data_IF_971521231385
#
_entry.id   IF_971521231385
#
_cell.length_a   1.000
_cell.length_b   1.000
_cell.length_c   1.000
_cell.angle_alpha   90.00
_cell.angle_beta   90.00
_cell.angle_gamma   90.00
#
_symmetry.space_group_name_H-M   'P 1'
#
loop_
_entity.id
_entity.type
_entity.pdbx_description
1 polymer ?
#
# COMPACT_ATOMS: atom_id res chain seq x y z
N UNK A 1 -9.99 4.29 25.76
CA UNK A 1 -10.33 4.35 24.71
C UNK A 1 -9.81 2.34 24.15
N UNK A 2 -11.32 1.42 24.47
CA UNK A 2 -10.07 -0.02 24.30
C UNK A 2 -9.86 -0.24 22.95
N UNK A 3 -8.83 -0.89 22.84
CA UNK A 3 -8.20 -1.13 21.41
C UNK A 3 -8.92 -2.51 21.05
N UNK A 4 -9.43 -2.36 19.91
CA UNK A 4 -10.02 -3.30 18.75
C UNK A 4 -9.88 -4.62 19.21
N UNK A 5 -10.54 -5.16 19.70
CA UNK A 5 -10.47 -6.94 19.80
C UNK A 5 -9.65 -7.21 18.58
N UNK A 6 -8.36 -8.00 18.32
CA UNK A 6 -7.78 -8.76 16.96
C UNK A 6 -8.42 -9.29 16.90
N UNK A 7 -9.02 -10.70 18.03
CA UNK A 7 -9.69 -11.46 16.94
C UNK A 7 -11.18 -11.75 16.27
N UNK A 8 -11.37 -10.65 16.38
CA UNK A 8 -12.43 -10.30 14.89
C UNK A 8 -11.69 -10.18 14.14
N UNK A 9 -10.66 -9.58 13.95
CA UNK A 9 -10.12 -9.69 12.60
C UNK A 9 -9.16 -10.68 11.85
N UNK A 10 -9.25 -11.83 12.84
CA UNK A 10 -8.79 -13.06 12.24
C UNK A 10 -6.94 -13.21 12.37
N UNK A 11 -6.53 -11.93 13.12
CA UNK A 11 -4.80 -12.00 13.68
C UNK A 11 -4.66 -13.54 14.29
N UNK A 12 -3.59 -14.17 13.76
CA UNK A 12 -3.44 -15.54 13.98
C UNK A 12 -2.81 -15.19 15.83
N UNK A 13 -2.80 -16.53 16.77
CA UNK A 13 -2.99 -16.51 18.17
C UNK A 13 -1.76 -16.51 18.28
N UNK A 14 -0.65 -16.98 17.64
CA UNK A 14 1.20 -17.03 18.01
C UNK A 14 1.62 -15.70 17.75
N UNK A 15 0.93 -14.75 16.63
CA UNK A 15 1.45 -13.71 16.04
C UNK A 15 0.85 -12.48 17.39
N UNK A 16 -0.52 -13.11 18.37
CA UNK A 16 -0.52 -12.40 19.38
C UNK A 16 0.51 -12.42 20.63
N UNK A 17 0.92 -13.72 20.68
CA UNK A 17 1.56 -13.98 21.82
C UNK A 17 3.04 -13.37 21.48
N UNK A 18 3.60 -13.31 20.09
CA UNK A 18 4.84 -12.60 20.17
C UNK A 18 4.89 -11.23 20.30
N UNK A 19 3.67 -10.09 19.95
CA UNK A 19 3.61 -9.03 20.13
C UNK A 19 3.46 -8.70 21.86
N UNK A 20 2.67 -9.62 22.39
CA UNK A 20 2.80 -9.42 24.01
C UNK A 20 4.29 -9.41 24.52
N UNK A 21 5.07 -10.63 24.05
CA UNK A 21 6.53 -10.80 24.33
C UNK A 21 7.65 -9.32 24.28
N UNK A 22 7.15 -8.69 23.24
CA UNK A 22 8.05 -7.47 22.68
C UNK A 22 8.48 -6.21 23.81
N UNK A 23 7.46 -6.00 24.41
CA UNK A 23 7.32 -5.06 25.51
C UNK A 23 7.90 -3.45 25.44
N UNK A 24 7.40 -3.54 24.07
CA UNK A 24 7.79 -2.02 23.53
C UNK A 24 8.00 -0.90 24.14
N UNK A 25 9.32 -0.50 24.67
CA UNK A 25 9.24 0.72 25.42
C UNK A 25 10.24 1.06 26.59
N UNK A 26 9.62 -0.74 27.55
CA UNK A 26 10.37 -1.19 28.35
C UNK A 26 12.01 -1.51 28.45
N UNK A 27 12.43 -0.74 29.53
CA UNK A 27 14.30 -0.85 29.53
C UNK A 27 14.30 -2.72 28.79
N UNK A 28 14.99 -2.61 28.07
CA UNK A 28 15.20 -4.22 28.09
C UNK A 28 14.49 -4.93 27.13
N UNK A 29 13.49 -4.06 26.50
CA UNK A 29 12.64 -4.38 25.16
C UNK A 29 12.99 -4.60 23.90
N UNK A 30 12.84 -5.88 23.77
CA UNK A 30 13.55 -5.88 22.05
C UNK A 30 12.83 -5.68 20.96
N UNK A 31 12.70 -5.46 19.47
CA UNK A 31 11.98 -4.64 18.39
C UNK A 31 12.64 -5.84 17.29
N UNK A 32 11.70 -6.22 16.50
CA UNK A 32 12.12 -6.35 15.10
C UNK A 32 11.32 -4.99 14.03
N UNK A 33 12.02 -4.80 13.42
CA UNK A 33 12.15 -4.24 11.99
C UNK A 33 12.48 -4.52 10.81
N UNK A 34 11.70 -4.30 9.66
CA UNK A 34 11.70 -4.71 8.00
C UNK A 34 12.92 -3.13 7.57
N UNK A 35 13.06 -1.98 8.43
CA UNK A 35 13.52 -0.79 8.27
C UNK A 35 15.28 -1.13 8.18
N UNK A 36 15.78 -0.74 7.18
CA UNK A 36 17.26 -0.70 7.06
C UNK A 36 18.09 0.05 7.86
N UNK A 37 19.24 -0.02 8.55
CA UNK A 37 19.96 0.72 8.96
C UNK A 37 19.96 2.65 8.84
N UNK A 38 19.68 2.64 7.68
CA UNK A 38 19.32 4.69 7.79
C UNK A 38 18.47 4.76 7.60
N UNK A 39 17.21 3.92 7.44
CA UNK A 39 15.73 4.57 7.24
C UNK A 39 15.36 4.08 9.11
N UNK A 40 16.20 3.53 9.77
CA UNK A 40 15.79 3.13 11.24
C UNK A 40 16.61 4.62 11.64
N UNK A 41 17.57 4.94 11.76
CA UNK A 41 17.79 6.38 12.17
C UNK A 41 17.37 7.29 11.72
N UNK A 42 16.75 7.23 10.99
CA UNK A 42 15.74 8.79 10.27
C UNK A 42 14.21 8.67 10.49
N UNK A 43 13.76 7.25 10.91
CA UNK A 43 12.91 7.22 11.66
C UNK A 43 12.51 7.79 13.27
N UNK A 44 13.82 7.45 13.83
CA UNK A 44 13.74 7.94 15.15
C UNK A 44 14.32 9.36 15.35
N UNK A 45 15.14 10.25 13.98
CA UNK A 45 15.31 11.21 13.94
C UNK A 45 13.95 12.31 13.79
N UNK A 46 12.71 12.16 13.05
CA UNK A 46 12.05 12.59 12.67
C UNK A 46 10.58 11.60 14.27
N UNK A 47 11.27 11.45 15.06
CA UNK A 47 10.93 11.98 16.34
C UNK A 47 9.58 10.52 16.41
N UNK A 48 10.09 9.38 15.89
CA UNK A 48 8.99 8.06 15.90
C UNK A 48 10.33 7.22 16.47
N UNK A 49 9.93 6.20 17.48
CA UNK A 49 10.05 4.77 17.79
C UNK A 49 9.49 3.59 17.04
N UNK A 50 10.56 2.82 16.28
CA UNK A 50 10.12 1.79 16.22
C UNK A 50 10.15 0.70 17.55
N UNK A 51 8.44 -0.09 17.21
CA UNK A 51 7.87 -0.89 18.34
C UNK A 51 7.58 -2.55 17.91
N UNK A 52 7.76 -2.78 16.93
CA UNK A 52 7.75 -4.26 16.33
C UNK A 52 7.46 -4.35 14.67
N UNK A 53 7.80 -4.66 14.41
CA UNK A 53 7.10 -5.66 12.94
C UNK A 53 5.85 -6.47 12.93
N UNK A 54 5.16 -5.65 11.92
CA UNK A 54 3.41 -5.96 11.94
C UNK A 54 3.71 -6.81 10.28
N UNK A 55 2.44 -7.68 10.52
CA UNK A 55 2.09 -8.73 9.28
C UNK A 55 0.72 -8.51 9.42
N UNK A 56 0.06 -8.95 8.01
CA UNK A 56 -1.21 -9.57 7.78
C UNK A 56 -1.01 -10.04 6.60
N UNK A 57 -1.76 -11.18 6.50
CA UNK A 57 -1.94 -12.05 5.40
C UNK A 57 -3.29 -12.58 5.25
N UNK A 58 -3.54 -12.58 3.99
CA UNK A 58 -4.79 -13.10 3.17
C UNK A 58 -4.64 -14.11 1.87
N UNK A 59 -5.12 -15.85 2.91
CA UNK A 59 -4.67 -16.55 0.78
C UNK A 59 -6.32 -16.27 0.82
N UNK A 60 -6.47 -16.26 -0.68
CA UNK A 60 -7.52 -16.07 -1.27
C UNK A 60 -7.87 -16.90 -2.53
N UNK A 61 -8.75 -17.59 -2.75
CA UNK A 61 -9.22 -18.28 -4.05
C UNK A 61 -9.56 -17.69 -4.88
N UNK A 62 -8.72 -16.99 -5.67
CA UNK A 62 -9.11 -16.37 -7.07
C UNK A 62 -10.16 -17.32 -8.09
N UNK A 63 -11.78 -17.11 -7.90
CA UNK A 63 -12.22 -17.92 -9.03
C UNK A 63 -12.12 -17.71 -10.37
N UNK A 64 -11.46 -18.65 -11.32
CA UNK A 64 -12.24 -18.25 -12.69
C UNK A 64 -13.15 -17.62 -13.55
N UNK A 65 -12.62 -16.54 -13.75
CA UNK A 65 -13.82 -15.87 -14.21
C UNK A 65 -14.32 -16.16 -16.15
N UNK A 66 -14.68 -17.02 -16.24
CA UNK A 66 -15.21 -17.21 -18.13
C UNK A 66 -15.81 -16.62 -18.57
N UNK A 67 -15.44 -15.09 -18.55
CA UNK A 67 -16.24 -14.08 -19.00
C UNK A 67 -15.89 -13.85 -20.94
N UNK A 68 -16.97 -13.33 -21.79
CA UNK A 68 -17.29 -13.77 -22.91
C UNK A 68 -15.88 -12.90 -23.60
N UNK A 69 -15.02 -13.75 -24.03
CA UNK A 69 -13.45 -13.22 -24.19
C UNK A 69 -13.61 -12.59 -25.82
N UNK A 70 -15.00 -11.84 -25.94
CA UNK A 70 -14.62 -10.81 -27.10
C UNK A 70 -15.11 -9.72 -27.27
N UNK A 71 -14.50 -8.90 -25.97
CA UNK A 71 -14.65 -7.55 -25.83
C UNK A 71 -13.72 -7.17 -24.35
N UNK A 72 -13.19 -6.29 -24.99
CA UNK A 72 -12.44 -5.49 -23.68
C UNK A 72 -13.00 -5.03 -23.06
N UNK A 73 -12.47 -5.28 -21.39
CA UNK A 73 -13.89 -4.89 -20.39
C UNK A 73 -13.31 -5.11 -18.91
N UNK A 74 -13.57 -4.59 -17.86
CA UNK A 74 -12.84 -4.84 -16.77
C UNK A 74 -13.72 -6.13 -15.86
N UNK A 75 -12.92 -6.69 -15.49
CA UNK A 75 -13.59 -7.55 -14.55
C UNK A 75 -13.80 -7.62 -13.46
N UNK A 76 -14.78 -6.93 -13.63
CA UNK A 76 -15.25 -6.31 -11.91
C UNK A 76 -15.20 -7.00 -10.73
N UNK A 77 -15.70 -8.27 -10.91
CA UNK A 77 -15.52 -9.19 -9.27
C UNK A 77 -13.99 -9.78 -8.73
N UNK A 78 -13.61 -9.75 -10.15
CA UNK A 78 -11.98 -9.79 -10.34
C UNK A 78 -11.18 -9.04 -9.47
N UNK A 79 -11.58 -7.67 -9.91
CA UNK A 79 -11.17 -6.86 -9.41
C UNK A 79 -11.47 -6.30 -7.67
N UNK A 80 -12.82 -6.65 -7.41
CA UNK A 80 -13.05 -6.52 -6.35
C UNK A 80 -12.82 -7.19 -5.66
N UNK A 81 -12.42 -9.04 -5.68
CA UNK A 81 -11.70 -9.32 -5.10
C UNK A 81 -9.87 -9.21 -5.16
N UNK A 82 -9.35 -9.00 -5.84
CA UNK A 82 -8.49 -8.50 -5.83
C UNK A 82 -8.01 -7.32 -4.63
N UNK A 83 -8.86 -6.44 -4.82
CA UNK A 83 -8.52 -5.33 -3.44
C UNK A 83 -9.34 -5.62 -2.54
N UNK A 84 -10.04 -6.47 -2.10
CA UNK A 84 -10.72 -7.10 -0.99
C UNK A 84 -9.83 -8.31 -0.30
N UNK A 85 -8.94 -8.83 -0.75
CA UNK A 85 -7.93 -9.36 -0.56
C UNK A 85 -6.58 -8.30 -0.23
N UNK A 86 -5.99 -7.84 -0.53
CA UNK A 86 -5.31 -6.67 -0.14
C UNK A 86 -5.96 -6.24 1.29
N UNK A 87 -7.12 -5.79 0.83
CA UNK A 87 -7.96 -4.90 2.12
C UNK A 87 -7.88 -5.49 3.73
N UNK A 88 -8.14 -6.97 3.61
CA UNK A 88 -7.91 -7.90 4.70
C UNK A 88 -6.74 -7.98 5.31
N UNK A 89 -5.87 -8.14 4.45
CA UNK A 89 -4.37 -8.12 4.61
C UNK A 89 -3.71 -7.04 5.22
N UNK A 90 -4.03 -5.88 5.16
CA UNK A 90 -4.02 -4.64 5.44
C UNK A 90 -4.38 -4.31 6.93
N UNK A 91 -5.83 -4.67 6.75
CA UNK A 91 -6.45 -4.73 8.13
C UNK A 91 -6.27 -5.22 9.39
N UNK A 92 -5.63 -6.67 9.13
CA UNK A 92 -4.67 -7.11 9.78
C UNK A 92 -3.40 -7.00 10.59
N UNK A 93 -2.68 -6.36 9.55
CA UNK A 93 -1.63 -5.48 9.80
C UNK A 93 -1.61 -4.73 10.55
N UNK A 94 -2.60 -3.46 10.56
CA UNK A 94 -3.01 -2.27 11.25
C UNK A 94 -3.77 -3.22 12.24
N UNK A 95 -4.30 -4.51 12.41
CA UNK A 95 -4.75 -4.83 13.87
C UNK A 95 -4.02 -5.09 14.92
N UNK A 96 -2.42 -5.94 14.50
CA UNK A 96 -1.40 -6.41 15.11
C UNK A 96 -0.60 -4.65 15.78
N UNK A 97 -0.78 -3.96 14.74
CA UNK A 97 0.07 -2.34 15.22
C UNK A 97 -0.66 -1.78 16.07
N UNK A 98 -2.29 -1.45 16.24
CA UNK A 98 -2.88 -1.23 16.80
C UNK A 98 -2.56 -2.16 18.25
N UNK A 99 -2.65 -3.06 18.75
CA UNK A 99 -2.09 -4.09 19.73
C UNK A 99 -1.21 -3.48 20.78
N UNK A 100 0.05 -3.28 19.17
CA UNK A 100 1.64 -2.51 19.92
C UNK A 100 1.58 -1.48 20.35
N UNK A 101 -0.32 -0.94 20.59
CA UNK A 101 -0.09 0.62 20.94
C UNK A 101 0.32 1.56 19.39
N UNK A 102 0.83 1.25 18.63
CA UNK A 102 1.49 2.10 17.38
C UNK A 102 0.56 3.61 16.69
N UNK A 103 1.19 4.32 16.86
CA UNK A 103 0.41 5.71 16.05
C UNK A 103 0.53 5.31 14.74
N UNK A 104 1.40 4.77 14.10
CA UNK A 104 1.50 4.18 12.84
C UNK A 104 2.26 2.91 12.59
N UNK A 105 2.46 2.92 10.96
CA UNK A 105 3.22 1.94 10.01
C UNK A 105 3.72 2.46 9.33
N UNK A 106 5.12 2.53 9.00
CA UNK A 106 6.01 2.96 7.79
C UNK A 106 6.60 1.63 7.53
N UNK A 107 7.10 2.13 5.97
CA UNK A 107 7.64 1.15 4.98
C UNK A 107 7.15 -0.29 4.53
N UNK A 108 5.26 -0.05 4.73
CA UNK A 108 4.47 -1.38 4.55
C UNK A 108 4.79 -1.41 3.02
N UNK A 109 5.08 -3.11 2.81
CA UNK A 109 5.16 -3.65 1.39
C UNK A 109 3.92 -4.98 1.50
N UNK A 110 3.31 -4.50 0.02
CA UNK A 110 2.20 -5.47 -0.18
C UNK A 110 3.17 -6.68 -1.38
N UNK A 111 3.15 -7.71 -0.89
CA UNK A 111 3.07 -8.82 -1.90
C UNK A 111 2.18 -9.80 -2.26
N UNK A 112 2.11 -10.21 -3.42
CA UNK A 112 1.02 -11.23 -4.03
C UNK A 112 2.03 -12.75 -4.31
N UNK A 113 2.08 -13.88 -3.49
CA UNK A 113 2.69 -15.16 -3.79
C UNK A 113 1.62 -16.49 -4.31
N UNK A 114 1.97 -16.15 -5.52
CA UNK A 114 1.09 -17.27 -5.82
C UNK A 114 1.49 -18.80 -5.03
N UNK A 115 0.52 -19.36 -4.78
CA UNK A 115 0.67 -20.86 -3.92
C UNK A 115 0.61 -21.92 -4.76
N UNK A 116 1.52 -22.87 -4.37
CA UNK A 116 1.46 -23.99 -5.79
C UNK A 116 0.63 -25.24 -5.63
N UNK A 117 -0.08 -25.11 -3.93
CA UNK A 117 -1.45 -25.83 -3.92
C UNK A 117 -2.74 -25.86 -4.89
N UNK A 118 -2.43 -24.87 -6.22
CA UNK A 118 -3.56 -24.76 -7.11
C UNK A 118 -3.42 -23.88 -7.57
N UNK A 119 -3.88 -23.70 -9.47
CA UNK A 119 -3.71 -22.80 -10.02
C UNK A 119 -4.67 -21.53 -9.73
N UNK A 120 -5.37 -21.87 -8.71
CA UNK A 120 -6.28 -20.51 -8.18
C UNK A 120 -6.44 -19.91 -6.83
N UNK A 121 -5.27 -19.99 -6.12
CA UNK A 121 -4.58 -19.92 -4.93
C UNK A 121 -3.71 -18.92 -4.65
N UNK A 122 -3.65 -17.54 -4.27
CA UNK A 122 -2.61 -16.34 -3.84
C UNK A 122 -2.53 -16.02 -2.39
N UNK A 123 -1.52 -15.77 -1.99
CA UNK A 123 -1.65 -15.08 -0.50
C UNK A 123 -1.16 -13.36 -0.84
N UNK A 124 -1.69 -12.33 -0.28
CA UNK A 124 -1.56 -11.16 0.11
C UNK A 124 -1.06 -11.13 0.91
N UNK A 125 -0.20 -10.83 1.33
CA UNK A 125 0.84 -10.54 2.49
C UNK A 125 1.11 -8.70 2.63
N UNK A 126 0.78 -8.06 3.70
CA UNK A 126 1.31 -7.23 4.08
C UNK A 126 2.01 -6.64 5.18
N UNK A 127 3.48 -6.63 5.21
CA UNK A 127 4.40 -6.30 6.19
C UNK A 127 4.96 -4.70 6.44
N UNK A 128 5.01 -4.37 7.66
CA UNK A 128 5.72 -3.07 7.88
C UNK A 128 6.36 -2.82 9.29
N UNK A 129 6.96 -1.73 9.59
CA UNK A 129 7.67 -1.65 11.07
C UNK A 129 6.53 -0.46 11.52
N UNK A 130 5.67 -1.51 12.72
CA UNK A 130 5.12 -0.22 13.74
C UNK A 130 5.61 1.04 14.34
N UNK A 131 5.58 1.87 14.53
CA UNK A 131 6.13 3.02 15.22
C UNK A 131 5.07 3.87 16.10
N UNK A 132 5.77 4.29 17.05
CA UNK A 132 5.07 5.16 17.91
C UNK A 132 5.64 6.29 18.22
N UNK A 133 5.15 7.60 18.01
CA UNK A 133 5.68 9.16 17.78
C UNK A 133 6.35 9.34 19.84
N UNK A 134 7.26 10.29 19.59
CA UNK A 134 7.65 10.51 20.74
C UNK A 134 7.14 11.38 21.61
N UNK A 135 6.48 12.05 20.71
CA UNK A 135 5.07 13.45 20.91
C UNK A 135 3.88 13.26 20.23
N UNK A 136 3.12 13.98 20.91
CA UNK A 136 2.15 14.63 20.23
C UNK A 136 2.33 15.23 18.61
N UNK A 137 1.08 15.09 18.36
CA UNK A 137 1.40 15.41 16.88
C UNK A 137 1.47 17.17 16.97
N UNK A 138 2.34 18.02 16.24
CA UNK A 138 2.52 19.38 16.07
C UNK A 138 1.13 20.07 15.07
N UNK A 139 -0.30 19.83 15.76
CA UNK A 139 -1.29 20.31 14.70
C UNK A 139 -2.35 19.16 14.82
N UNK A 140 -4.09 19.79 14.48
CA UNK A 140 -4.92 19.04 14.55
C UNK A 140 -5.48 18.75 16.13
N UNK A 141 -5.89 17.35 16.56
CA UNK A 141 -5.96 16.57 17.71
C UNK A 141 -5.28 16.45 18.64
N UNK A 142 -3.72 16.64 18.07
CA UNK A 142 -2.16 16.02 18.51
C UNK A 142 -2.42 14.89 18.63
N UNK A 143 -3.31 14.13 17.89
CA UNK A 143 -2.89 12.35 17.05
C UNK A 143 -2.31 12.12 15.85
N UNK A 144 -1.31 11.51 15.89
CA UNK A 144 -0.71 10.97 14.67
C UNK A 144 -1.91 10.12 13.90
N UNK A 145 -2.68 9.71 14.76
CA UNK A 145 -3.43 8.78 14.24
C UNK A 145 -4.47 8.89 12.94
N UNK A 146 -5.23 7.73 12.19
CA UNK A 146 -5.63 8.59 10.59
C UNK A 146 -7.18 9.25 11.01
N UNK A 147 -7.99 9.81 10.16
CA UNK A 147 -9.21 10.27 10.54
C UNK A 147 -10.42 9.29 11.42
N UNK A 148 -9.85 8.14 11.12
CA UNK A 148 -10.55 6.35 11.54
C UNK A 148 -10.24 6.32 12.95
N UNK A 149 -9.13 7.22 13.83
CA UNK A 149 -8.58 6.68 15.50
C UNK A 149 -7.47 5.43 14.90
N UNK A 150 -7.13 4.47 13.39
CA UNK A 150 -6.36 3.77 13.41
C UNK A 150 -4.75 3.95 13.22
N UNK A 151 -3.91 3.52 13.68
CA UNK A 151 -2.58 3.52 12.78
C UNK A 151 -2.88 4.15 11.48
N UNK A 152 -1.98 5.51 11.30
CA UNK A 152 -1.51 5.63 10.18
C UNK A 152 -0.95 4.54 9.32
N UNK A 153 -1.08 4.11 7.87
CA UNK A 153 -0.13 3.58 7.10
C UNK A 153 0.62 4.09 5.79
N UNK A 154 2.00 3.48 5.68
CA UNK A 154 2.39 4.30 4.61
C UNK A 154 3.60 2.92 3.85
N UNK A 155 3.80 3.63 2.39
CA UNK A 155 4.24 2.45 1.73
C UNK A 155 5.65 3.16 1.64
N UNK A 156 5.86 4.72 1.88
CA UNK A 156 6.68 5.31 1.96
C UNK A 156 8.32 4.65 2.64
N UNK A 157 9.41 4.69 2.28
CA UNK A 157 10.78 4.23 2.62
C UNK A 157 10.89 5.15 3.99
N UNK A 158 12.13 4.67 5.08
CA UNK A 158 11.90 5.82 6.36
C UNK A 158 12.56 7.00 6.16
N UNK A 159 13.56 6.59 4.62
CA UNK A 159 13.99 8.01 4.57
C UNK A 159 12.78 9.21 3.71
N UNK A 160 11.93 8.40 3.00
CA UNK A 160 11.02 9.63 2.81
C UNK A 160 9.79 10.17 3.61
N UNK A 161 9.68 8.86 4.56
CA UNK A 161 8.59 9.41 5.56
C UNK A 161 9.43 10.61 6.23
N UNK A 162 10.77 10.46 6.92
CA UNK A 162 11.55 11.68 7.52
C UNK A 162 11.32 12.72 6.51
N UNK A 163 11.64 12.59 5.61
CA UNK A 163 11.87 13.72 4.39
C UNK A 163 10.25 14.55 4.79
N UNK A 164 9.06 13.81 4.84
CA UNK A 164 7.81 14.03 4.33
C UNK A 164 7.48 14.98 6.09
N UNK A 165 7.64 14.17 7.31
CA UNK A 165 7.60 15.09 8.47
C UNK A 165 8.12 16.19 8.24
N UNK A 166 9.77 16.14 8.00
CA UNK A 166 10.52 17.16 8.39
C UNK A 166 9.99 18.25 7.48
N UNK A 167 9.33 18.09 6.12
CA UNK A 167 8.70 18.88 5.51
C UNK A 167 7.75 19.41 6.03
N UNK A 168 6.64 18.90 6.99
CA UNK A 168 5.46 19.52 7.43
C UNK A 168 4.48 19.07 7.11
N UNK A 169 4.54 17.66 6.99
CA UNK A 169 3.57 16.94 6.38
C UNK A 169 3.15 15.35 7.27
N UNK A 170 2.04 14.92 7.37
CA UNK A 170 1.82 13.59 7.85
C UNK A 170 1.10 12.66 6.95
N UNK A 171 1.65 11.41 7.16
CA UNK A 171 0.83 10.09 6.17
C UNK A 171 -0.59 10.26 6.97
N UNK A 172 -1.33 9.82 6.15
CA UNK A 172 -3.09 9.06 6.96
C UNK A 172 -3.01 7.87 7.01
N UNK A 173 -2.59 7.22 5.61
CA UNK A 173 -3.16 6.12 4.92
C UNK A 173 -2.58 5.69 4.06
N UNK A 174 -2.07 4.57 3.77
CA UNK A 174 -1.86 4.04 2.41
C UNK A 174 -3.19 3.77 1.61
N UNK A 175 -3.38 4.28 0.07
CA UNK A 175 -4.65 4.19 -0.42
C UNK A 175 -4.25 3.38 -1.99
N UNK A 176 -5.08 2.48 -2.43
CA UNK A 176 -5.09 1.81 -3.45
C UNK A 176 -5.95 1.64 -4.54
N UNK A 177 -5.68 1.30 -5.54
CA UNK A 177 -6.62 1.03 -6.48
C UNK A 177 -6.67 -0.32 -7.32
N UNK A 178 -7.18 -1.17 -7.57
CA UNK A 178 -7.18 -2.54 -8.43
C UNK A 178 -8.10 -2.41 -9.76
N UNK A 179 -7.41 -2.48 -11.15
CA UNK A 179 -8.16 -3.17 -11.99
C UNK A 179 -7.55 -4.24 -12.52
N UNK A 180 -8.82 -5.32 -12.90
CA UNK A 180 -8.14 -6.37 -13.35
C UNK A 180 -8.90 -6.65 -14.68
N UNK A 181 -8.23 -5.93 -16.05
CA UNK A 181 -8.48 -5.75 -17.35
C UNK A 181 -8.62 -6.93 -17.84
N UNK A 182 -9.99 -7.63 -19.19
CA UNK A 182 -9.75 -8.51 -20.09
C UNK A 182 -9.31 -7.80 -21.29
N UNK A 183 -8.25 -8.65 -21.85
CA UNK A 183 -7.79 -7.67 -23.42
C UNK A 183 -8.50 -8.61 -24.40
N UNK A 184 -9.68 -8.04 -25.51
CA UNK A 184 -9.38 -9.48 -26.06
C UNK A 184 -8.69 -9.58 -27.05
N UNK A 185 -8.60 -10.67 -27.90
CA UNK A 185 -8.11 -11.25 -29.04
C UNK A 185 -8.48 -10.77 -30.27
N UNK A 186 -7.76 -9.69 -31.00
CA UNK A 186 -8.39 -9.31 -32.25
C UNK A 186 -8.99 -10.38 -33.07
N UNK A 187 -9.97 -10.45 -33.75
CA UNK A 187 -10.07 -11.25 -34.88
C UNK A 187 -8.72 -11.07 -36.14
N UNK A 188 -8.74 -12.62 -36.53
CA UNK A 188 -6.81 -12.46 -37.21
C UNK A 188 -7.10 -11.86 -38.36
N UNK A 189 -7.92 -11.16 -39.24
CA UNK A 189 -7.61 -10.10 -39.91
C UNK A 189 -6.97 -8.70 -39.66
N UNK A 190 -7.17 -8.23 -38.31
CA UNK A 190 -6.54 -6.79 -38.10
C UNK A 190 -4.97 -7.11 -37.90
N UNK A 191 -4.90 -8.38 -37.56
CA UNK A 191 -3.17 -8.68 -37.28
C UNK A 191 -2.57 -9.07 -38.45
N UNK A 192 -3.23 -9.44 -39.58
CA UNK A 192 -2.57 -9.63 -40.70
C UNK A 192 -2.07 -8.30 -41.24
N UNK A 193 -3.28 -6.77 -40.92
CA UNK A 193 -2.86 -5.72 -41.94
C UNK A 193 -1.62 -5.07 -41.23
N UNK A 194 -1.01 -5.53 -40.15
CA UNK A 194 -0.51 -4.92 -39.48
C UNK A 194 1.40 -5.37 -39.33
N UNK A 195 1.52 -6.44 -40.19
CA UNK A 195 2.73 -7.60 -40.20
C UNK A 195 3.58 -6.77 -41.56
N UNK A 196 4.49 -6.58 -40.93
CA UNK A 196 5.74 -5.36 -41.20
C UNK A 196 5.47 -4.04 -41.17
N UNK A 197 4.56 -3.27 -39.96
CA UNK A 197 4.58 -2.08 -39.84
C UNK A 197 4.46 -1.85 -38.39
N UNK A 198 5.44 -0.67 -37.74
CA UNK A 198 5.62 -0.66 -36.75
C UNK A 198 4.72 0.92 -36.57
N UNK A 199 3.46 0.34 -35.91
CA UNK A 199 2.29 0.99 -35.97
C UNK A 199 1.43 0.84 -34.17
N UNK A 200 1.43 1.63 -33.68
CA UNK A 200 0.20 1.47 -32.36
C UNK A 200 -1.00 0.65 -32.78
N UNK A 201 -1.41 0.16 -32.24
CA UNK A 201 -2.63 -0.58 -31.96
C UNK A 201 -3.56 0.13 -31.12
N UNK A 202 -4.22 1.00 -31.48
CA UNK A 202 -4.52 2.61 -30.87
C UNK A 202 -5.79 1.56 -30.09
N UNK A 203 -6.43 0.80 -30.54
CA UNK A 203 -7.85 -0.29 -29.34
C UNK A 203 -7.54 -1.09 -27.86
N UNK A 204 -6.14 -1.15 -28.14
CA UNK A 204 -5.23 -1.76 -27.36
C UNK A 204 -4.80 -0.85 -26.40
N UNK A 205 -3.94 0.38 -26.73
CA UNK A 205 -3.32 1.29 -26.35
C UNK A 205 -4.85 1.89 -25.28
N UNK A 206 -5.84 2.36 -25.49
CA UNK A 206 -6.65 3.19 -24.83
C UNK A 206 -7.20 1.88 -24.09
N UNK A 207 -7.93 0.92 -24.07
CA UNK A 207 -8.07 0.05 -22.99
C UNK A 207 -7.06 -0.10 -22.26
N UNK A 208 -6.10 0.35 -22.23
CA UNK A 208 -4.92 0.14 -21.11
C UNK A 208 -4.96 1.19 -20.31
N UNK A 209 -5.00 2.43 -21.12
CA UNK A 209 -5.16 4.55 -20.39
C UNK A 209 -6.51 3.48 -19.69
N UNK A 210 -7.87 3.45 -20.16
CA UNK A 210 -8.97 3.22 -19.31
C UNK A 210 -8.79 2.46 -18.15
N UNK A 211 -7.96 1.23 -17.98
CA UNK A 211 -8.10 0.69 -16.82
C UNK A 211 -7.07 1.70 -16.08
N UNK A 212 -5.55 1.65 -16.48
CA UNK A 212 -5.16 2.65 -16.07
C UNK A 212 -5.60 3.81 -14.87
N UNK A 213 -6.73 4.57 -15.59
CA UNK A 213 -6.99 5.35 -15.32
C UNK A 213 -8.57 5.13 -13.92
N UNK A 214 -8.92 4.25 -13.73
CA UNK A 214 -9.84 3.29 -13.24
C UNK A 214 -9.31 2.80 -12.22
N UNK A 215 -8.08 2.14 -11.69
CA UNK A 215 -7.09 2.08 -10.65
C UNK A 215 -6.76 3.56 -10.19
N UNK A 216 -6.24 4.48 -10.88
CA UNK A 216 -5.80 5.85 -10.20
C UNK A 216 -7.49 6.23 -9.67
N UNK A 217 -8.08 6.57 -10.15
CA UNK A 217 -9.92 7.04 -9.77
C UNK A 217 -10.13 6.13 -8.28
N UNK A 218 -10.06 5.05 -8.26
CA UNK A 218 -10.05 4.54 -7.14
C UNK A 218 -9.32 4.57 -5.88
N UNK A 219 -7.97 4.84 -6.29
CA UNK A 219 -7.31 5.15 -5.27
C UNK A 219 -7.28 6.36 -4.83
N UNK A 220 -7.56 7.42 -5.68
CA UNK A 220 -7.96 9.00 -5.48
C UNK A 220 -9.31 8.66 -4.42
N UNK A 221 -10.08 7.94 -4.25
CA UNK A 221 -11.74 8.26 -4.11
C UNK A 221 -11.12 7.61 -2.31
N UNK A 222 -9.91 6.99 -2.45
CA UNK A 222 -9.77 6.35 -0.96
C UNK A 222 -9.05 7.55 -0.35
N UNK A 223 -8.02 8.12 -0.99
CA UNK A 223 -7.34 9.48 -0.29
C UNK A 223 -8.75 10.22 0.12
N UNK A 224 -9.74 10.28 -0.74
CA UNK A 224 -10.65 11.64 -0.43
C UNK A 224 -11.55 10.68 0.86
N UNK A 225 -11.83 9.98 0.97
CA UNK A 225 -12.54 9.35 2.26
C UNK A 225 -11.73 9.79 3.54
N UNK A 226 -10.08 9.73 3.31
CA UNK A 226 -9.38 10.08 4.37
C UNK A 226 -9.30 11.93 4.65
N UNK A 227 -9.72 12.31 3.72
CA UNK A 227 -9.72 13.99 3.05
C UNK A 227 -7.80 14.42 3.39
N UNK A 228 -7.42 13.41 2.57
CA UNK A 228 -5.74 13.75 2.10
C UNK A 228 -6.10 15.29 1.29
N UNK A 229 -4.89 15.66 1.58
CA UNK A 229 -3.98 16.88 0.52
C UNK A 229 -3.86 16.27 -0.85
N UNK A 230 -3.42 15.28 -1.19
CA UNK A 230 -2.84 14.35 -2.21
C UNK A 230 -2.20 13.12 -1.66
N UNK A 231 -2.38 12.49 -2.52
CA UNK A 231 -1.04 11.40 -2.52
C UNK A 231 0.50 11.42 -3.02
N UNK A 232 1.51 10.56 -2.20
CA UNK A 232 2.76 10.73 -2.73
C UNK A 232 3.01 9.64 -2.75
N UNK A 233 4.43 9.20 -3.57
CA UNK A 233 4.85 7.62 -3.65
C UNK A 233 4.19 6.75 -4.47
N UNK A 234 3.26 7.26 -5.09
CA UNK A 234 2.48 6.27 -5.82
C UNK A 234 3.08 5.40 -6.76
N UNK A 235 3.10 4.09 -6.82
CA UNK A 235 3.67 3.50 -7.89
C UNK A 235 2.08 2.86 -8.14
N UNK A 236 2.43 2.77 -9.78
CA UNK A 236 1.69 2.07 -10.54
C UNK A 236 1.99 1.30 -11.40
N UNK A 237 1.66 -0.13 -11.30
CA UNK A 237 2.11 -1.69 -11.79
C UNK A 237 1.18 -2.34 -12.57
N UNK A 238 1.29 -3.03 -13.41
CA UNK A 238 1.06 -3.74 -14.73
C UNK A 238 1.20 -5.21 -14.57
N UNK A 239 0.35 -6.23 -13.99
CA UNK A 239 0.81 -7.62 -13.39
C UNK A 239 -0.02 -8.20 -14.93
N UNK A 240 0.83 -9.10 -15.67
CA UNK A 240 0.21 -9.56 -16.55
C UNK A 240 0.03 -11.66 -16.40
N UNK A 241 -1.05 -12.07 -17.01
CA UNK A 241 -1.16 -13.23 -17.11
C UNK A 241 -1.31 -13.85 -15.34
N UNK A 242 -1.30 -13.30 -14.56
CA UNK A 242 -1.25 -13.80 -12.62
C UNK A 242 -2.71 -14.66 -12.54
N UNK A 243 -3.86 -14.48 -13.41
CA UNK A 243 -5.26 -14.48 -13.37
C UNK A 243 -5.65 -15.39 -14.06
N UNK A 244 -4.94 -15.70 -15.60
CA UNK A 244 -5.17 -16.30 -16.37
C UNK A 244 -4.69 -15.64 -17.74
N UNK A 245 -4.79 -16.31 -18.61
CA UNK A 245 -3.52 -16.05 -19.77
C UNK A 245 -4.33 -14.62 -20.71
N UNK A 246 -5.32 -13.61 -20.18
CA UNK A 246 -5.59 -13.13 -21.08
C UNK A 246 -6.20 -11.66 -20.49
N UNK A 247 -5.64 -11.65 -19.09
CA UNK A 247 -5.60 -10.51 -18.08
C UNK A 247 -4.40 -9.43 -17.62
N UNK A 248 -4.90 -8.51 -17.62
CA UNK A 248 -3.97 -7.58 -17.21
C UNK A 248 -4.12 -6.91 -15.60
N UNK A 249 -3.85 -7.10 -14.27
CA UNK A 249 -3.94 -6.05 -13.41
C UNK A 249 -3.13 -4.96 -12.87
N UNK A 250 -3.88 -3.81 -13.51
CA UNK A 250 -3.17 -2.86 -12.39
C UNK A 250 -3.31 -2.38 -11.40
N UNK A 251 -2.91 -2.28 -10.66
CA UNK A 251 -2.40 -1.71 -9.26
C UNK A 251 -1.69 -0.59 -8.86
N UNK A 252 -2.74 0.34 -8.42
CA UNK A 252 -2.24 1.70 -7.73
C UNK A 252 -1.74 1.60 -6.39
N UNK A 253 -1.34 2.70 -5.85
CA UNK A 253 -0.61 2.22 -4.66
C UNK A 253 0.09 3.93 -4.34
N UNK A 254 -0.37 4.31 -2.81
CA UNK A 254 0.66 5.55 -2.48
C UNK A 254 0.24 5.53 -1.00
N UNK A 255 1.05 7.09 -0.51
CA UNK A 255 0.51 7.58 0.77
C UNK A 255 0.09 8.10 0.43
N UNK A 256 -1.71 8.26 1.57
CA UNK A 256 -2.22 9.68 1.17
C UNK A 256 -1.80 10.52 2.55
N UNK A 257 -1.65 11.82 2.24
CA UNK A 257 -1.06 12.96 3.47
C UNK A 257 -2.13 14.26 3.22
N UNK A 258 -1.55 14.88 4.36
CA UNK A 258 -1.92 15.92 4.98
C UNK A 258 -0.80 17.10 5.58
N UNK A 259 -1.19 18.31 5.33
CA UNK A 259 -0.39 19.46 6.31
C UNK A 259 -0.39 18.92 7.36
N UNK A 260 0.91 18.76 8.23
CA UNK A 260 0.45 19.24 10.16
C UNK A 260 0.10 20.66 10.39
N UNK A 261 0.43 21.19 9.95
CA UNK A 261 -0.02 22.78 10.25
C UNK A 261 -0.24 23.39 9.43
N UNK A 262 -1.65 24.91 9.20
CA UNK A 262 -1.75 25.58 7.96
C UNK A 262 -0.84 26.53 7.65
N UNK A 263 0.32 26.67 8.58
CA UNK A 263 1.64 27.54 8.32
C UNK A 263 2.90 26.56 8.07
N UNK A 264 2.58 26.02 7.43
CA UNK A 264 4.04 24.67 7.31
C UNK A 264 4.47 25.55 6.09
N UNK A 265 5.56 25.45 6.31
CA UNK A 265 7.02 25.90 5.19
C UNK A 265 7.76 25.06 5.00
N UNK A 266 7.96 24.71 3.41
CA UNK A 266 9.21 23.74 3.12
C UNK A 266 10.26 24.18 3.25
N UNK A 267 10.87 23.65 3.85
CA UNK A 267 12.72 24.30 3.84
C UNK A 267 13.23 24.65 2.46
N UNK A 268 13.91 25.30 2.28
CA UNK A 268 14.52 25.59 1.18
C UNK A 268 15.63 24.68 0.64
N UNK A 269 15.82 23.88 -0.03
CA UNK A 269 16.80 23.07 -0.86
C UNK A 269 17.87 23.75 -0.80
N UNK A 270 19.26 23.21 0.04
CA UNK A 270 20.54 24.03 0.10
C UNK A 270 20.94 23.35 -1.49
N UNK A 271 21.68 23.48 -2.23
CA UNK A 271 22.56 22.80 -2.94
C UNK A 271 23.86 22.40 -2.53
N UNK A 272 24.04 21.19 -2.42
CA UNK A 272 25.43 20.44 -2.10
C UNK A 272 26.08 20.22 -3.63
N UNK A 273 27.36 20.06 -3.89
CA UNK A 273 28.11 20.54 -4.55
C UNK A 273 29.08 19.86 -4.20
N UNK A 274 29.49 18.35 -4.73
CA UNK A 274 29.87 17.15 -4.70
C UNK A 274 31.40 18.05 -5.20
N UNK A 275 32.22 17.58 -4.32
CA UNK A 275 33.80 17.96 -5.38
C UNK A 275 34.44 16.86 -6.11
N UNK A 276 33.93 15.94 -6.06
CA UNK A 276 34.41 14.44 -6.59
C UNK A 276 33.98 14.12 -7.86
N UNK A 277 35.29 15.32 -8.71
CA UNK A 277 35.17 15.46 -10.56
C UNK A 277 35.98 14.32 -10.90
#
# INVERSE_FOLDING_TARGET
MSATDPAPQGVPADAMRRLADLRPGQPGGLFTSDLSVNEFLLVREAGFRPIGLVLGSSIYHVGIQLGRWGKNQELTTLSQAMYHARELAMTRMEAEAAQLGADGIVGVRLSVEAREFGNDIAEFIALGTAVKADSPAPGGNGSWRNAKGQPFTSDLSGQDFWTLIRAGYAPLGMVMGTCVYHIAHQKLGSVFSNIGKNVEIEPFTQALYDARELAMERMQNEAEELHAEGIVGVQLNAHNHRWGGHTTEFFAIGTAVRPLRDDHVIERPTMVLSLDG
#
